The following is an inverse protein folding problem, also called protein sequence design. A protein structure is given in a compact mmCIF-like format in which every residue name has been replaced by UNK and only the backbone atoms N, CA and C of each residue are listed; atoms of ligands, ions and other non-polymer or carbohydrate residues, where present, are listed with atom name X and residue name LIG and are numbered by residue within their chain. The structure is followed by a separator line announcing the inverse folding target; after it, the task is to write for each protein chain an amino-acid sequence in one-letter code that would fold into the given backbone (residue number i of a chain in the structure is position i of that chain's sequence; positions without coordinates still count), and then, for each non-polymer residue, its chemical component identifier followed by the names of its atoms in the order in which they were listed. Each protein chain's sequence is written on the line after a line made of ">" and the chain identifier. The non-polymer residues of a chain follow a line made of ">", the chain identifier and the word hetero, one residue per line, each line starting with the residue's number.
data_IF_085658160392
#
_entry.id   IF_085658160392
#
_cell.length_a   1.000
_cell.length_b   1.000
_cell.length_c   1.000
_cell.angle_alpha   90.00
_cell.angle_beta   90.00
_cell.angle_gamma   90.00
#
_symmetry.space_group_name_H-M   'P 1'
#
loop_
_entity.id
_entity.type
_entity.pdbx_description
1 polymer ?
#
# COMPACT_ATOMS: atom_id res chain seq x y z
N UNK A 1 20.69 -10.73 -24.99
CA UNK A 1 19.77 -9.61 -23.94
C UNK A 1 19.31 -10.62 -22.60
N UNK A 2 20.01 -10.68 -21.58
CA UNK A 2 19.65 -11.23 -20.31
C UNK A 2 18.16 -10.63 -19.89
N UNK A 3 17.22 -11.63 -19.74
CA UNK A 3 16.04 -11.60 -18.81
C UNK A 3 16.15 -11.62 -17.67
N UNK A 4 16.07 -10.58 -16.72
CA UNK A 4 16.13 -10.67 -15.46
C UNK A 4 15.21 -12.05 -15.31
N UNK A 5 15.60 -12.37 -14.05
CA UNK A 5 14.43 -13.73 -13.29
C UNK A 5 12.84 -13.20 -13.02
N UNK A 6 12.03 -13.49 -14.10
CA UNK A 6 10.31 -13.16 -13.19
C UNK A 6 10.69 -14.14 -11.85
N UNK A 7 10.04 -13.47 -10.86
CA UNK A 7 9.54 -14.10 -9.90
C UNK A 7 8.43 -14.38 -9.77
N UNK A 8 8.27 -15.85 -10.66
CA UNK A 8 7.21 -16.59 -11.04
C UNK A 8 6.10 -16.95 -10.34
N UNK A 9 6.28 -16.45 -8.40
CA UNK A 9 5.66 -16.76 -7.14
C UNK A 9 4.66 -14.95 -6.81
N UNK A 10 3.28 -15.41 -7.17
CA UNK A 10 2.39 -14.42 -6.76
C UNK A 10 2.52 -13.61 -5.23
N UNK A 11 2.93 -12.43 -5.77
CA UNK A 11 2.93 -11.61 -4.12
C UNK A 11 2.16 -10.82 -3.82
N UNK A 12 2.16 -10.70 -2.30
CA UNK A 12 1.11 -9.77 -1.61
C UNK A 12 1.75 -8.64 -1.53
N UNK A 13 2.04 -7.01 -1.89
CA UNK A 13 2.59 -5.69 -1.31
C UNK A 13 1.43 -5.52 -0.01
N UNK A 14 2.14 -4.96 1.12
CA UNK A 14 1.48 -4.41 2.07
C UNK A 14 1.91 -2.76 2.47
N UNK A 15 1.40 -1.94 1.99
CA UNK A 15 1.47 -0.31 2.14
C UNK A 15 0.84 0.15 3.03
N UNK A 16 1.89 0.54 4.19
CA UNK A 16 1.81 1.67 5.32
C UNK A 16 1.98 3.07 4.64
N UNK A 17 1.30 3.74 4.42
CA UNK A 17 1.47 5.37 3.86
C UNK A 17 1.42 6.09 5.31
N UNK A 18 2.41 7.27 5.36
CA UNK A 18 2.29 8.53 6.53
C UNK A 18 2.49 9.22 5.91
N UNK A 19 2.09 10.85 6.57
CA UNK A 19 2.49 12.08 6.33
C UNK A 19 3.64 12.42 5.34
N UNK A 20 4.85 11.67 5.68
CA UNK A 20 6.15 12.16 5.11
C UNK A 20 7.22 10.69 4.76
N UNK A 21 5.91 9.65 4.59
CA UNK A 21 6.84 8.04 4.24
C UNK A 21 5.84 7.33 3.79
N UNK A 22 6.22 6.43 2.90
CA UNK A 22 5.40 4.96 2.86
C UNK A 22 6.35 3.66 3.09
N UNK A 23 5.95 3.60 3.92
CA UNK A 23 6.48 2.04 4.55
C UNK A 23 6.27 1.18 3.77
N UNK A 24 6.69 0.00 3.08
CA UNK A 24 5.84 -0.92 2.35
C UNK A 24 6.62 -2.37 2.73
N UNK A 25 6.15 -3.40 2.84
CA UNK A 25 6.72 -4.76 2.94
C UNK A 25 5.91 -5.80 1.45
N UNK A 26 7.39 -7.26 1.08
CA UNK A 26 5.92 -8.03 0.15
C UNK A 26 6.29 -9.06 0.61
N UNK A 27 5.43 -10.21 0.36
CA UNK A 27 5.01 -11.34 1.13
C UNK A 27 4.64 -12.04 -0.01
N UNK A 28 5.09 -13.93 -0.35
CA UNK A 28 4.99 -14.54 -0.94
C UNK A 28 3.51 -15.09 -0.50
N UNK A 29 2.89 -15.00 -1.58
CA UNK A 29 1.77 -15.63 -1.03
C UNK A 29 1.40 -16.42 -0.48
N UNK A 30 2.21 -17.97 -1.35
CA UNK A 30 2.50 -19.48 -1.10
C UNK A 30 2.97 -19.74 -0.13
N UNK A 31 3.85 -18.52 0.85
CA UNK A 31 4.28 -18.71 2.23
C UNK A 31 3.13 -18.59 3.19
N UNK A 32 2.32 -17.30 2.77
CA UNK A 32 1.21 -17.18 3.35
C UNK A 32 -0.14 -18.09 4.15
N UNK A 33 -0.09 -18.94 2.49
CA UNK A 33 -0.91 -19.78 2.44
C UNK A 33 -0.61 -21.25 3.29
N UNK A 34 0.73 -21.21 3.07
CA UNK A 34 1.28 -23.13 3.34
C UNK A 34 1.72 -23.26 5.33
N UNK A 35 2.01 -21.80 5.27
CA UNK A 35 2.75 -21.85 7.04
C UNK A 35 2.42 -21.05 7.96
N UNK A 36 1.52 -20.02 7.51
CA UNK A 36 0.95 -18.77 8.37
C UNK A 36 2.20 -18.10 8.34
N UNK A 37 3.13 -18.13 7.47
CA UNK A 37 4.37 -17.27 7.96
C UNK A 37 4.05 -15.69 7.70
N UNK A 38 4.36 -15.06 8.51
CA UNK A 38 3.71 -13.57 8.66
C UNK A 38 5.13 -12.58 7.36
N UNK A 39 6.26 -13.56 7.98
CA UNK A 39 7.25 -12.65 7.58
C UNK A 39 7.40 -12.05 6.16
N UNK A 40 7.72 -11.24 5.96
CA UNK A 40 7.97 -10.49 4.55
C UNK A 40 9.24 -10.59 3.94
N UNK A 41 8.99 -11.30 2.49
CA UNK A 41 10.53 -11.30 1.76
C UNK A 41 11.11 -10.29 1.84
N UNK A 42 10.71 -9.15 1.50
CA UNK A 42 11.24 -7.55 1.51
C UNK A 42 10.96 -6.39 2.05
N UNK A 43 11.45 -5.58 2.89
CA UNK A 43 10.70 -4.37 3.49
C UNK A 43 11.61 -3.39 2.76
N UNK A 44 11.06 -2.02 3.19
CA UNK A 44 11.63 -0.92 3.12
C UNK A 44 10.52 0.46 3.31
N UNK A 45 11.05 1.40 3.37
CA UNK A 45 10.43 2.85 3.28
C UNK A 45 11.06 3.78 2.11
N UNK A 46 10.09 4.86 1.56
CA UNK A 46 10.75 5.81 0.53
C UNK A 46 10.10 6.97 1.29
N UNK A 47 10.89 7.84 1.63
CA UNK A 47 10.29 9.31 1.48
C UNK A 47 9.01 10.13 1.00
N UNK A 48 8.26 10.33 1.80
CA UNK A 48 7.09 11.41 0.49
C UNK A 48 7.51 12.74 0.92
N UNK A 49 7.97 13.56 0.31
CA UNK A 49 8.53 14.60 0.01
C UNK A 49 7.40 15.65 0.84
N UNK A 50 7.26 16.48 1.74
CA UNK A 50 6.45 17.36 2.36
C UNK A 50 6.50 18.73 1.19
N UNK A 51 6.48 18.96 0.00
CA UNK A 51 5.88 19.58 -0.83
C UNK A 51 4.75 19.48 -1.32
N UNK A 52 3.38 20.71 -0.67
CA UNK A 52 2.28 20.04 -0.28
C UNK A 52 1.87 19.67 -2.25
N UNK A 53 1.13 18.98 -2.55
CA UNK A 53 0.32 18.67 -3.87
C UNK A 53 1.50 18.49 -4.80
N UNK A 54 2.32 18.01 -4.81
CA UNK A 54 3.10 17.42 -5.58
C UNK A 54 3.01 15.81 -5.51
N UNK A 55 1.79 15.58 -6.43
CA UNK A 55 1.31 14.64 -7.35
C UNK A 55 2.64 13.79 -7.61
N UNK A 56 3.07 12.67 -6.69
CA UNK A 56 4.38 12.22 -7.95
C UNK A 56 3.86 11.95 -9.22
N UNK A 57 4.80 12.50 -10.50
CA UNK A 57 4.46 12.29 -11.35
C UNK A 57 4.59 10.69 -12.05
N UNK A 58 4.80 10.36 -11.33
CA UNK A 58 4.81 8.37 -11.34
C UNK A 58 5.15 7.63 -9.97
N UNK A 59 5.16 6.50 -10.47
CA UNK A 59 4.84 5.72 -9.24
C UNK A 59 6.63 5.65 -8.89
N UNK A 60 7.00 5.84 -7.84
CA UNK A 60 7.88 5.45 -6.77
C UNK A 60 9.05 4.54 -7.75
N UNK A 61 10.18 4.86 -7.52
CA UNK A 61 10.81 3.40 -8.43
C UNK A 61 10.94 1.99 -8.00
N UNK A 62 10.97 1.99 -6.60
CA UNK A 62 11.01 0.95 -6.21
C UNK A 62 9.14 0.08 -6.52
N UNK A 63 8.54 0.83 -6.28
CA UNK A 63 7.16 0.59 -6.49
C UNK A 63 7.23 -0.02 -8.02
N UNK A 64 7.89 0.86 -8.92
CA UNK A 64 8.07 -0.19 -10.60
C UNK A 64 8.13 -1.53 -10.41
N UNK A 65 9.80 -1.42 -9.50
CA UNK A 65 10.45 -2.53 -9.84
C UNK A 65 9.63 -4.02 -9.15
N UNK A 66 8.70 -3.54 -7.95
CA UNK A 66 7.82 -4.76 -7.48
C UNK A 66 6.86 -4.62 -8.88
N UNK A 67 6.08 -3.70 -9.59
CA UNK A 67 5.03 -4.24 -10.86
C UNK A 67 5.76 -4.66 -11.42
N UNK A 68 6.91 -4.59 -12.34
CA UNK A 68 7.73 -5.13 -13.27
C UNK A 68 8.32 -6.38 -13.16
N UNK A 69 8.60 -6.75 -11.91
CA UNK A 69 9.29 -7.92 -11.48
C UNK A 69 8.31 -9.26 -10.96
N UNK A 70 7.33 -8.53 -10.37
CA UNK A 70 6.48 -9.58 -9.44
C UNK A 70 4.81 -9.17 -10.16
N UNK A 71 4.20 -10.38 -9.97
CA UNK A 71 2.95 -10.95 -10.52
C UNK A 71 2.67 -10.17 -8.80
N UNK A 72 1.72 -9.14 -8.57
CA UNK A 72 1.06 -8.57 -7.84
C UNK A 72 -0.11 -9.51 -7.34
N UNK A 73 -0.90 -10.16 -6.57
CA UNK A 73 -2.32 -10.92 -6.62
C UNK A 73 -2.88 -9.66 -5.83
N UNK A 74 -2.58 -9.40 -5.11
CA UNK A 74 -3.27 -7.93 -4.14
C UNK A 74 -2.44 -6.83 -3.37
N UNK A 75 -2.55 -5.35 -3.36
CA UNK A 75 -2.26 -4.54 -2.55
C UNK A 75 -2.99 -4.24 -1.43
N UNK A 76 -2.52 -4.12 -0.05
CA UNK A 76 -3.15 -4.01 1.13
C UNK A 76 -2.66 -2.48 1.62
N UNK A 77 -3.67 -1.85 2.02
CA UNK A 77 -3.20 -0.56 2.35
C UNK A 77 -3.84 -0.03 3.76
N UNK A 78 -2.90 -0.01 4.25
CA UNK A 78 -3.14 0.40 5.80
C UNK A 78 -3.94 2.10 5.73
N UNK A 79 -5.08 1.97 6.07
CA UNK A 79 -5.81 3.08 6.52
C UNK A 79 -5.68 3.64 7.91
N UNK A 80 -5.46 4.79 8.25
CA UNK A 80 -5.32 5.02 10.14
C UNK A 80 -6.45 5.41 10.78
N UNK A 81 -8.13 5.84 10.12
CA UNK A 81 -8.73 6.52 10.33
C UNK A 81 -9.85 5.71 9.27
N UNK A 82 -10.91 5.18 9.44
CA UNK A 82 -11.71 4.41 8.94
C UNK A 82 -13.29 4.96 9.11
N UNK A 83 -12.98 6.18 9.91
CA UNK A 83 -14.45 6.55 10.67
C UNK A 83 -15.18 5.24 11.53
N UNK A 84 -16.38 5.79 11.58
CA UNK A 84 -17.07 5.03 12.74
C UNK A 84 -18.00 3.78 11.44
N UNK A 85 -17.63 3.66 10.24
CA UNK A 85 -17.93 2.79 9.38
C UNK A 85 -17.12 1.45 9.44
N UNK A 86 -16.44 1.53 9.43
CA UNK A 86 -15.15 0.61 8.73
C UNK A 86 -14.43 0.03 9.88
N UNK A 87 -14.76 -0.82 10.47
CA UNK A 87 -14.23 -1.86 11.61
C UNK A 87 -13.61 -2.68 11.08
N UNK A 88 -13.72 -3.46 10.14
CA UNK A 88 -12.93 -4.38 9.73
C UNK A 88 -12.03 -4.32 8.18
N UNK A 89 -11.11 -4.85 7.69
CA UNK A 89 -10.99 -4.76 6.68
C UNK A 89 -11.67 -5.12 5.12
N UNK A 90 -11.97 -4.23 4.62
CA UNK A 90 -12.55 -4.67 3.23
C UNK A 90 -12.02 -4.16 2.12
N UNK A 91 -12.88 -4.77 1.14
CA UNK A 91 -11.78 -4.81 -0.17
C UNK A 91 -12.39 -3.12 -0.74
N UNK A 92 -11.67 -2.15 -1.70
CA UNK A 92 -11.13 -1.12 -1.70
C UNK A 92 -12.07 -0.56 -3.04
N UNK A 93 -13.04 0.01 -3.24
CA UNK A 93 -14.00 0.12 -4.65
C UNK A 93 -14.22 1.71 -4.36
N UNK A 94 -14.74 2.05 -5.61
CA UNK A 94 -15.24 3.62 -5.85
C UNK A 94 -15.85 3.98 -4.76
N UNK A 95 -16.61 3.64 -4.21
CA UNK A 95 -17.50 4.43 -2.70
C UNK A 95 -16.59 4.28 -1.53
N UNK A 96 -16.27 3.59 -1.53
CA UNK A 96 -15.76 3.54 -0.25
C UNK A 96 -14.24 4.07 -0.10
N UNK A 97 -13.68 4.27 -1.47
CA UNK A 97 -12.60 4.94 -1.30
C UNK A 97 -12.91 6.46 -0.97
N UNK A 98 -14.19 7.16 -2.07
CA UNK A 98 -14.41 8.31 -1.59
C UNK A 98 -15.12 8.96 -0.49
N UNK A 99 -15.58 7.85 0.20
CA UNK A 99 -16.27 8.35 1.54
C UNK A 99 -14.84 8.73 2.27
N UNK A 100 -13.84 7.60 2.17
CA UNK A 100 -12.45 7.75 3.09
C UNK A 100 -11.86 9.26 2.82
N UNK A 101 -12.30 10.00 1.35
CA UNK A 101 -11.43 11.13 1.35
C UNK A 101 -12.22 12.55 2.33
N UNK A 102 -14.03 11.99 1.94
CA UNK A 102 -14.66 12.91 3.04
C UNK A 102 -14.65 12.70 4.58
N UNK A 103 -14.45 11.91 5.16
CA UNK A 103 -14.17 11.70 6.79
C UNK A 103 -13.00 12.31 7.23
N UNK A 104 -12.06 12.55 6.85
CA UNK A 104 -10.89 13.36 6.17
C UNK A 104 -10.37 14.79 6.68
N UNK A 105 -12.22 15.19 6.02
CA UNK A 105 -12.33 16.79 5.28
C UNK A 105 -13.79 16.91 7.08
N UNK A 106 -14.56 16.23 7.58
CA UNK A 106 -15.12 16.60 9.02
C UNK A 106 -14.46 16.46 10.37
N UNK A 107 -13.40 15.92 10.37
CA UNK A 107 -12.51 15.69 11.34
C UNK A 107 -11.70 16.94 11.78
N UNK A 108 -11.90 18.12 10.28
CA UNK A 108 -10.78 18.99 10.70
C UNK A 108 -11.62 20.27 10.82
N UNK A 109 -12.68 20.37 11.40
CA UNK A 109 -13.71 21.62 11.52
C UNK A 109 -14.32 21.54 13.26
N UNK A 110 -13.55 20.31 14.07
CA UNK A 110 -13.87 20.36 15.50
C UNK A 110 -12.58 20.30 16.37
N UNK A 111 -11.74 20.77 15.84
CA UNK A 111 -10.13 20.91 16.68
C UNK A 111 -10.59 22.69 17.18
N UNK A 112 -10.88 22.43 18.42
CA UNK A 112 -11.12 24.10 18.84
C UNK A 112 -9.79 25.00 18.84
#
# INVERSE_FOLDING_TARGET
>A
MSSLPRYDKPVLLVLNPGSSSIKWSRHNVSALEYAGATVPVAIGQAGVGQSAAQTYPGAPPWLTDVLTNHAVRAVIIRVVHGGSEYHKPIPINDDNFRQRQTSRYHHGLYAQ
#
